data_IF_995031105784
#
_entry.id   IF_995031105784
#
_cell.length_a   1.000
_cell.length_b   1.000
_cell.length_c   1.000
_cell.angle_alpha   90.00
_cell.angle_beta   90.00
_cell.angle_gamma   90.00
#
_symmetry.space_group_name_H-M   'P 1'
#
loop_
_entity.id
_entity.type
_entity.pdbx_description
1 polymer ?
#
# COMPACT_ATOMS: atom_id res chain seq x y z
N UNK A 1 -8.56 4.73 -3.30
CA UNK A 1 -6.91 5.00 -2.04
C UNK A 1 -7.09 6.22 -2.15
N UNK A 2 -6.66 6.34 -0.51
CA UNK A 2 -6.78 7.50 0.27
C UNK A 2 -5.74 8.74 -0.84
N UNK A 3 -4.46 8.30 -0.74
CA UNK A 3 -3.75 8.73 -1.33
C UNK A 3 -3.68 9.17 -3.05
N UNK A 4 -4.68 8.19 -3.54
CA UNK A 4 -4.75 8.88 -4.88
C UNK A 4 -6.19 10.35 -4.57
N UNK A 5 -6.97 9.85 -3.67
CA UNK A 5 -8.05 10.71 -3.77
C UNK A 5 -7.53 12.11 -3.04
N UNK A 6 -6.37 12.73 -1.75
CA UNK A 6 -5.93 13.23 -2.20
C UNK A 6 -4.67 14.22 -3.25
N UNK A 7 -3.97 13.83 -3.74
CA UNK A 7 -3.67 13.85 -5.03
C UNK A 7 -4.42 14.69 -5.86
N UNK A 8 -5.68 14.34 -6.46
CA UNK A 8 -6.44 14.46 -6.77
C UNK A 8 -7.06 16.05 -6.22
N UNK A 9 -7.45 16.07 -5.55
CA UNK A 9 -7.73 17.07 -4.52
C UNK A 9 -6.81 18.28 -4.25
N UNK A 10 -5.52 18.11 -4.35
CA UNK A 10 -4.51 18.81 -4.12
C UNK A 10 -4.34 19.61 -6.00
N UNK A 11 -4.57 18.98 -6.75
CA UNK A 11 -4.48 19.70 -8.61
C UNK A 11 -2.97 19.11 -7.98
N UNK A 12 -2.04 18.31 -7.96
CA UNK A 12 -0.72 18.06 -7.92
C UNK A 12 -0.79 17.31 -9.00
N UNK A 13 0.41 17.96 -9.90
CA UNK A 13 0.78 17.67 -11.32
C UNK A 13 1.68 16.33 -10.35
N UNK A 14 1.11 15.27 -10.56
CA UNK A 14 1.92 13.76 -9.82
C UNK A 14 2.83 13.32 -10.38
N UNK A 15 2.99 13.32 -11.90
CA UNK A 15 4.12 13.05 -12.62
C UNK A 15 5.61 14.22 -12.40
N UNK A 16 5.31 15.30 -12.28
CA UNK A 16 6.52 16.14 -11.83
C UNK A 16 6.62 16.40 -10.24
N UNK A 17 5.83 15.73 -9.67
CA UNK A 17 6.43 15.79 -8.08
C UNK A 17 6.37 14.11 -7.47
N UNK A 18 6.93 13.28 -8.54
CA UNK A 18 7.00 11.83 -8.57
C UNK A 18 7.75 11.81 -7.09
N UNK A 19 9.16 12.50 -7.17
CA UNK A 19 10.56 12.07 -6.15
C UNK A 19 9.74 12.59 -4.53
N UNK A 20 8.82 13.88 -4.78
CA UNK A 20 8.12 13.93 -3.37
C UNK A 20 7.67 12.91 -3.05
N UNK A 21 6.23 12.28 -3.70
CA UNK A 21 5.29 11.45 -3.66
C UNK A 21 6.13 10.30 -3.24
N UNK A 22 7.24 9.60 -3.90
CA UNK A 22 8.71 8.87 -3.09
C UNK A 22 8.56 8.87 -1.74
N UNK A 23 9.15 10.12 -1.32
CA UNK A 23 10.07 10.23 0.10
C UNK A 23 8.24 9.97 1.12
N UNK A 24 7.53 10.52 0.19
CA UNK A 24 6.24 10.74 1.02
C UNK A 24 5.81 8.98 1.81
N UNK A 25 5.86 8.31 0.62
CA UNK A 25 5.53 6.92 0.92
C UNK A 25 6.56 6.35 1.46
N UNK A 26 8.60 6.55 1.70
CA UNK A 26 8.87 6.32 2.18
C UNK A 26 8.57 6.33 4.01
N UNK A 27 7.87 7.79 4.28
CA UNK A 27 7.97 8.35 5.57
C UNK A 27 7.03 8.13 5.83
N UNK A 28 6.16 7.31 5.19
CA UNK A 28 4.78 6.89 5.59
C UNK A 28 5.07 5.61 6.37
N UNK A 29 5.88 4.50 5.35
CA UNK A 29 6.33 3.56 5.83
C UNK A 29 7.34 3.12 6.84
N UNK A 30 8.28 4.04 7.07
CA UNK A 30 9.29 4.29 8.27
C UNK A 30 7.81 4.48 9.58
N UNK A 31 7.43 5.51 9.07
CA UNK A 31 6.13 6.12 10.70
C UNK A 31 5.50 4.47 10.37
N UNK A 32 4.93 4.20 10.04
CA UNK A 32 3.95 3.08 10.07
C UNK A 32 4.63 2.09 10.76
N UNK A 33 6.26 1.62 10.92
CA UNK A 33 6.96 0.84 11.24
C UNK A 33 7.36 0.83 12.94
N UNK A 34 7.54 2.75 12.89
CA UNK A 34 7.63 2.81 14.65
C UNK A 34 6.30 2.86 15.09
N UNK A 35 5.10 2.82 14.38
CA UNK A 35 4.02 3.18 15.14
C UNK A 35 3.67 1.66 15.58
N UNK A 36 3.91 0.66 15.11
CA UNK A 36 3.81 -0.82 15.36
C UNK A 36 4.81 -1.05 16.36
N UNK A 37 6.23 -0.42 16.24
CA UNK A 37 6.90 -0.84 17.26
C UNK A 37 6.46 -0.79 18.75
N UNK A 38 6.64 0.85 18.79
CA UNK A 38 6.04 1.26 20.03
C UNK A 38 5.06 0.80 20.53
N UNK A 39 3.79 0.66 19.47
CA UNK A 39 2.50 -0.23 20.08
C UNK A 39 2.84 -1.67 21.03
N UNK A 40 4.05 -2.40 20.12
CA UNK A 40 4.34 -3.84 20.54
C UNK A 40 5.20 -3.08 22.00
N UNK A 41 6.02 -2.44 21.82
CA UNK A 41 6.85 -2.06 23.31
C UNK A 41 6.25 -1.49 24.27
N UNK A 42 5.11 -1.15 24.15
CA UNK A 42 3.92 -0.47 25.17
C UNK A 42 3.85 -1.37 26.46
N UNK A 43 3.91 -0.78 27.59
CA UNK A 43 3.25 -1.31 29.26
C UNK A 43 1.47 -2.41 28.38
N UNK A 44 0.66 -2.02 28.29
CA UNK A 44 -0.28 -3.07 27.49
C UNK A 44 0.34 -3.64 26.85
N UNK A 45 1.25 -3.41 25.80
CA UNK A 45 1.62 -4.32 24.57
C UNK A 45 2.46 -5.58 25.11
N UNK A 46 3.28 -5.40 26.02
CA UNK A 46 4.27 -6.63 26.82
C UNK A 46 2.89 -7.08 28.10
N UNK A 47 2.07 -6.61 28.75
CA UNK A 47 1.14 -7.47 29.55
C UNK A 47 0.40 -8.20 28.43
N UNK A 48 0.33 -7.94 27.08
CA UNK A 48 -0.78 -9.24 26.63
C UNK A 48 0.53 -9.56 25.28
N UNK A 49 1.53 -10.19 25.48
CA UNK A 49 2.84 -10.36 25.53
C UNK A 49 2.46 -10.43 23.86
N UNK A 50 2.76 -8.78 23.18
CA UNK A 50 2.61 -8.13 22.18
C UNK A 50 3.93 -9.11 21.14
N UNK A 51 3.79 -9.19 19.74
CA UNK A 51 5.49 -9.36 19.68
C UNK A 51 5.29 -8.76 17.99
N UNK A 52 6.40 -8.35 17.17
CA UNK A 52 6.48 -7.88 15.89
C UNK A 52 7.09 -8.94 15.19
N UNK A 53 6.98 -10.11 14.82
CA UNK A 53 8.13 -11.03 14.08
C UNK A 53 8.38 -10.09 12.30
N UNK A 54 7.96 -9.14 12.44
CA UNK A 54 8.34 -8.50 10.59
C UNK A 54 9.27 -7.53 10.87
N UNK A 55 10.62 -7.48 10.10
CA UNK A 55 11.05 -6.52 10.40
C UNK A 55 11.43 -5.36 9.49
N UNK A 56 11.56 -4.00 9.68
CA UNK A 56 11.87 -3.27 8.82
C UNK A 56 12.22 -2.84 7.92
N UNK A 57 12.66 -3.72 6.94
CA UNK A 57 12.83 -4.01 5.85
C UNK A 57 11.39 -4.66 5.08
N UNK A 58 11.39 -6.18 5.95
CA UNK A 58 10.10 -6.68 5.21
C UNK A 58 8.77 -6.30 5.38
N UNK A 59 8.65 -5.11 6.21
CA UNK A 59 7.48 -4.07 5.80
C UNK A 59 7.82 -3.10 5.06
N UNK A 60 8.85 -2.43 4.89
CA UNK A 60 9.22 -1.59 4.13
C UNK A 60 8.50 -1.99 2.20
N UNK A 61 9.66 -3.64 2.44
CA UNK A 61 8.98 -3.59 1.17
C UNK A 61 7.31 -4.23 0.62
N UNK A 62 7.09 -5.20 1.78
CA UNK A 62 5.98 -5.26 1.29
C UNK A 62 4.49 -3.84 0.96
N UNK A 63 5.04 -2.78 1.88
CA UNK A 63 4.52 -1.49 1.30
C UNK A 63 4.85 -0.85 0.28
N UNK A 64 5.83 -0.98 -0.14
CA UNK A 64 6.33 -0.61 -1.24
C UNK A 64 5.33 -1.28 -2.45
N UNK A 65 5.68 -2.67 -2.27
CA UNK A 65 4.83 -3.18 -3.31
C UNK A 65 3.08 -3.61 -3.57
N UNK A 66 2.63 -2.77 -2.03
CA UNK A 66 1.29 -2.56 -2.08
C UNK A 66 1.25 -1.30 -3.20
N UNK A 67 2.06 -0.16 -2.65
CA UNK A 67 2.24 1.13 -2.93
C UNK A 67 1.99 0.96 -5.07
N UNK A 68 2.47 -0.19 -5.21
CA UNK A 68 3.34 -0.18 -6.69
C UNK A 68 1.76 -0.72 -7.18
N UNK A 69 1.46 -1.92 -6.71
CA UNK A 69 0.26 -3.02 -6.95
C UNK A 69 -1.20 -1.92 -7.46
N UNK A 70 -1.36 -0.84 -6.00
CA UNK A 70 -2.36 -0.17 -6.23
C UNK A 70 -2.49 0.80 -7.21
N UNK A 71 -1.18 1.77 -7.52
CA UNK A 71 -1.08 2.84 -8.11
C UNK A 71 -0.94 2.18 -9.50
N UNK A 72 -0.46 0.81 -10.00
CA UNK A 72 -0.39 0.32 -11.50
C UNK A 72 -1.77 -0.13 -12.25
N UNK A 73 -2.65 0.37 -11.06
CA UNK A 73 -4.15 0.43 -11.57
C UNK A 73 -4.42 2.03 -12.47
N UNK A 74 -3.71 2.74 -12.04
CA UNK A 74 -3.77 4.27 -13.11
C UNK A 74 -2.81 4.51 -13.53
N UNK A 75 -1.76 4.03 -14.54
CA UNK A 75 -0.53 4.02 -15.21
C UNK A 75 -0.19 4.76 -15.24
N UNK A 76 -1.00 5.85 -16.17
CA UNK A 76 -0.91 6.61 -16.92
C UNK A 76 -0.71 8.13 -16.09
N UNK A 77 -1.43 8.28 -14.80
CA UNK A 77 -1.36 9.05 -14.09
C UNK A 77 -0.02 8.96 -13.08
N UNK A 78 0.48 7.83 -12.68
CA UNK A 78 1.66 7.48 -12.12
C UNK A 78 2.60 7.51 -12.73
N UNK A 79 3.12 7.66 -13.83
CA UNK A 79 4.04 6.67 -14.63
C UNK A 79 5.34 6.55 -13.98
N UNK A 80 5.75 7.77 -13.84
CA UNK A 80 7.35 7.78 -13.29
C UNK A 80 7.45 7.29 -12.16
N UNK A 81 6.41 7.46 -11.15
CA UNK A 81 6.27 7.09 -9.70
C UNK A 81 6.62 5.62 -10.25
N UNK A 82 5.56 5.10 -10.88
CA UNK A 82 5.82 3.20 -10.69
C UNK A 82 6.90 2.67 -11.28
N UNK A 83 8.20 3.66 -11.93
CA UNK A 83 8.82 3.45 -12.27
C UNK A 83 9.85 3.63 -11.11
N UNK A 84 9.59 4.87 -10.45
CA UNK A 84 10.95 4.34 -9.34
C UNK A 84 10.88 3.43 -8.01
N UNK A 85 8.79 2.90 -7.98
CA UNK A 85 8.50 2.27 -7.20
C UNK A 85 9.14 0.59 -7.65
N UNK A 86 9.23 0.41 -8.40
CA UNK A 86 9.53 -1.26 -9.57
C UNK A 86 11.09 -1.01 -9.42
N UNK A 87 11.45 0.44 -9.23
CA UNK A 87 13.37 0.39 -9.47
C UNK A 87 13.48 0.13 -7.86
N UNK A 88 12.46 0.49 -6.94
CA UNK A 88 13.22 0.35 -5.64
C UNK A 88 13.02 -0.88 -4.83
N UNK A 89 11.79 -1.39 -5.44
CA UNK A 89 11.49 -3.24 -5.23
C UNK A 89 12.51 -3.75 -5.66
N UNK A 90 13.14 -3.54 -6.72
CA UNK A 90 14.59 -4.43 -7.06
C UNK A 90 15.82 -4.04 -6.76
N UNK A 91 16.15 -3.26 -5.34
CA UNK A 91 17.27 -3.07 -4.62
C UNK A 91 18.00 -4.05 -3.96
N UNK A 92 19.15 -4.13 -4.13
CA UNK A 92 19.67 -5.42 -3.69
C UNK A 92 19.18 -6.09 -1.95
N UNK A 93 19.17 -4.83 -1.34
CA UNK A 93 18.62 -4.79 0.02
C UNK A 93 16.97 -5.61 0.34
N UNK A 94 16.37 -5.47 -0.79
CA UNK A 94 15.48 -6.19 -0.08
C UNK A 94 15.51 -7.86 -1.14
N UNK A 95 16.43 -8.29 -1.84
CA UNK A 95 16.49 -9.39 -2.96
C UNK A 95 16.25 -11.10 -1.59
N UNK A 96 16.52 -10.91 -0.31
CA UNK A 96 16.25 -11.63 0.50
C UNK A 96 15.04 -12.01 0.75
N UNK A 97 14.31 -10.98 0.85
CA UNK A 97 12.66 -10.31 1.21
C UNK A 97 11.40 -10.43 0.00
N UNK A 98 12.16 -10.24 -0.84
CA UNK A 98 11.51 -10.74 -1.85
C UNK A 98 10.99 -11.86 -2.36
N UNK A 99 12.26 -13.04 -1.82
CA UNK A 99 12.34 -14.30 -2.20
C UNK A 99 11.38 -14.83 -1.70
N UNK A 100 11.09 -14.45 -0.07
CA UNK A 100 10.41 -14.89 1.06
C UNK A 100 8.70 -14.65 0.83
N UNK A 101 8.37 -13.13 0.17
CA UNK A 101 7.04 -12.47 0.42
C UNK A 101 6.46 -12.43 -1.23
N UNK A 102 7.28 -12.69 -1.82
CA UNK A 102 6.52 -12.26 -3.09
C UNK A 102 5.28 -12.93 -3.64
N UNK A 103 5.04 -14.65 -3.48
CA UNK A 103 4.44 -15.32 -3.20
C UNK A 103 3.65 -14.88 -2.38
N UNK A 104 3.76 -14.59 -1.09
CA UNK A 104 2.52 -14.37 -0.37
C UNK A 104 1.78 -13.06 -0.92
N UNK A 105 2.77 -12.18 -1.00
CA UNK A 105 1.96 -10.53 -1.55
C UNK A 105 1.22 -11.35 -2.72
N UNK A 106 1.53 -11.80 -3.58
CA UNK A 106 0.67 -12.10 -5.25
C UNK A 106 -0.88 -12.54 -5.01
N UNK A 107 -0.48 -13.72 -3.35
CA UNK A 107 -1.63 -14.17 -3.06
C UNK A 107 -2.67 -13.16 -2.68
N UNK A 108 -2.20 -12.79 -1.26
CA UNK A 108 -3.11 -11.44 -0.93
C UNK A 108 -3.71 -11.03 -1.74
N UNK A 109 -3.04 -10.14 -3.04
CA UNK A 109 -3.18 -8.93 -4.02
C UNK A 109 -4.87 -9.73 -4.79
N UNK A 110 -4.68 -11.21 -4.91
CA UNK A 110 -5.92 -12.04 -5.56
C UNK A 110 -6.93 -12.23 -4.56
N UNK A 111 -6.62 -12.13 -3.36
CA UNK A 111 -7.87 -12.85 -2.40
C UNK A 111 -8.79 -10.84 -2.21
N UNK A 112 -7.89 -9.72 -2.54
CA UNK A 112 -7.90 -8.54 -1.76
C UNK A 112 -9.03 -7.90 -3.13
N UNK A 113 -8.56 -8.26 -4.44
CA UNK A 113 -9.25 -8.29 -5.50
C UNK A 113 -10.49 -8.58 -5.84
N UNK A 114 -10.42 -9.94 -5.26
CA UNK A 114 -11.97 -10.90 -5.14
C UNK A 114 -12.84 -10.33 -4.45
N UNK A 115 -12.78 -10.04 -3.38
CA UNK A 115 -13.59 -9.02 -2.58
C UNK A 115 -14.05 -7.67 -2.65
N UNK A 116 -12.99 -7.13 -3.57
CA UNK A 116 -13.50 -5.56 -3.84
C UNK A 116 -14.00 -6.12 -5.31
N UNK A 117 -14.58 -6.76 -5.54
CA UNK A 117 -15.30 -7.07 -7.79
C UNK A 117 -16.89 -7.38 -6.60
N UNK A 118 -17.03 -8.40 -5.68
CA UNK A 118 -18.28 -8.39 -4.75
C UNK A 118 -18.59 -6.79 -3.80
N UNK A 119 -17.84 -6.46 -3.56
CA UNK A 119 -18.33 -4.97 -2.63
C UNK A 119 -18.66 -4.30 -3.77
N UNK A 120 -18.06 -3.51 -4.95
CA UNK A 120 -18.57 -2.96 -5.90
C UNK A 120 -19.87 -3.31 -6.63
N UNK A 121 -19.92 -4.75 -6.72
CA UNK A 121 -21.25 -5.60 -7.67
C UNK A 121 -22.26 -5.09 -6.25
N UNK A 122 -22.01 -5.25 -4.98
CA UNK A 122 -23.25 -4.65 -4.19
C UNK A 122 -23.92 -3.47 -4.00
N UNK A 123 -22.49 -2.48 -4.10
CA UNK A 123 -23.19 -1.11 -4.64
C UNK A 123 -23.82 -1.05 -5.55
N UNK A 124 -23.52 -1.69 -6.60
CA UNK A 124 -24.25 -1.32 -8.05
C UNK A 124 -25.61 -2.00 -8.05
N UNK A 125 -25.54 -2.87 -7.05
CA UNK A 125 -27.06 -3.35 -6.94
C UNK A 125 -28.29 -2.57 -6.26
N UNK A 126 -27.37 -1.43 -5.53
CA UNK A 126 -28.03 -0.47 -4.78
C UNK A 126 -28.65 0.68 -5.35
N UNK A 127 -28.16 1.15 -6.42
CA UNK A 127 -28.27 2.15 -7.24
C UNK A 127 -29.12 1.83 -8.40
N UNK A 128 -29.65 0.83 -8.59
CA UNK A 128 -30.24 0.70 -9.79
C UNK A 128 -31.79 0.22 -8.87
N UNK A 129 -31.90 0.41 -7.87
CA UNK A 129 -33.15 0.31 -6.84
C UNK A 129 -33.82 1.78 -6.39
N UNK A 130 -32.86 2.62 -6.44
CA UNK A 130 -33.51 4.06 -5.63
C UNK A 130 -33.94 5.46 -7.01
N UNK A 131 -33.66 4.82 -8.18
CA UNK A 131 -34.55 5.60 -9.68
C UNK A 131 -35.96 5.44 -9.76
N UNK A 132 -36.84 4.56 -9.03
CA UNK A 132 -38.48 4.67 -9.50
C UNK A 132 -38.92 5.20 -8.30
N UNK A 133 -39.14 6.38 -7.51
CA UNK A 133 -40.13 7.18 -7.22
C UNK A 133 -40.35 8.52 -7.74
#
# INVERSE_FOLDING_TARGET
MKMHQYLKNWGTDIDQNHHYLLAVINKTLHFTWYSIRNRVTSPLGKENDAYCRVSDVELTWLGLYAFHATLSRKPTSYRRLLSSLMFSLQLPKYAKTRKALEPLAARGLKILTISCIESESAERKISVHTTNQ
#
